data_IF_228761264217
#
_entry.id   IF_228761264217
#
_cell.length_a   1.000
_cell.length_b   1.000
_cell.length_c   1.000
_cell.angle_alpha   90.00
_cell.angle_beta   90.00
_cell.angle_gamma   90.00
#
_symmetry.space_group_name_H-M   'P 1'
#
loop_
_entity.id
_entity.type
_entity.pdbx_description
1 polymer ?
#
# COMPACT_ATOMS: atom_id res chain seq x y z
N UNK A 1 11.08 18.77 -46.85
CA UNK A 1 10.96 17.31 -47.25
C UNK A 1 12.19 16.55 -46.43
N UNK A 2 13.60 16.69 -46.68
CA UNK A 2 14.71 16.15 -45.35
C UNK A 2 13.74 15.75 -44.49
N UNK A 3 13.96 16.52 -43.38
CA UNK A 3 13.31 16.85 -42.25
C UNK A 3 12.15 15.87 -41.72
N UNK A 4 11.30 15.54 -42.99
CA UNK A 4 10.09 14.47 -42.53
C UNK A 4 10.88 13.15 -43.11
N UNK A 5 11.68 12.92 -43.99
CA UNK A 5 12.16 11.91 -44.20
C UNK A 5 13.37 10.82 -42.79
N UNK A 6 14.04 12.09 -42.35
CA UNK A 6 15.10 11.56 -41.55
C UNK A 6 13.70 10.65 -40.09
N UNK A 7 12.74 11.96 -39.89
CA UNK A 7 11.78 11.32 -39.07
C UNK A 7 11.25 9.93 -39.12
N UNK A 8 10.56 10.05 -40.30
CA UNK A 8 10.30 8.24 -41.01
C UNK A 8 11.81 7.18 -40.75
N UNK A 9 12.93 7.91 -40.67
CA UNK A 9 14.03 6.90 -40.72
C UNK A 9 14.16 6.36 -39.14
N UNK A 10 14.31 7.60 -38.58
CA UNK A 10 14.11 7.03 -36.97
C UNK A 10 12.92 6.06 -36.23
N UNK A 11 11.98 6.68 -36.72
CA UNK A 11 10.46 5.87 -36.01
C UNK A 11 10.66 4.21 -36.96
N UNK A 12 11.24 4.33 -37.89
CA UNK A 12 11.50 2.40 -38.22
C UNK A 12 13.16 1.94 -37.91
N UNK A 13 13.77 2.79 -37.71
CA UNK A 13 14.68 1.83 -36.74
C UNK A 13 14.43 1.91 -35.65
N UNK A 14 13.55 2.69 -34.65
CA UNK A 14 13.04 2.07 -33.59
C UNK A 14 12.36 1.28 -33.18
N UNK A 15 11.19 0.77 -34.65
CA UNK A 15 10.57 -0.41 -34.78
C UNK A 15 11.29 -1.40 -34.86
N UNK A 16 12.52 -1.49 -36.12
CA UNK A 16 12.78 -2.65 -36.47
C UNK A 16 14.29 -3.04 -35.89
N UNK A 17 14.80 -1.97 -35.21
CA UNK A 17 16.29 -2.45 -34.68
C UNK A 17 16.33 -2.37 -33.80
N UNK A 18 16.65 -3.47 -32.85
CA UNK A 18 16.32 -3.75 -31.54
C UNK A 18 17.35 -2.63 -30.57
N UNK A 19 18.63 -2.94 -30.98
CA UNK A 19 20.10 -2.36 -30.15
C UNK A 19 19.91 -0.91 -30.37
N UNK A 20 19.20 -0.49 -31.76
CA UNK A 20 18.96 1.32 -31.80
C UNK A 20 18.23 1.43 -30.60
N UNK A 21 16.68 0.86 -30.84
CA UNK A 21 15.75 0.96 -29.81
C UNK A 21 16.15 1.18 -28.97
N UNK A 22 17.09 0.28 -28.10
CA UNK A 22 17.84 0.08 -26.47
C UNK A 22 18.73 1.45 -26.25
N UNK A 23 19.53 1.69 -27.27
CA UNK A 23 20.37 2.95 -26.93
C UNK A 23 19.40 4.32 -26.91
N UNK A 24 18.44 4.30 -27.99
CA UNK A 24 17.65 5.52 -27.86
C UNK A 24 16.92 5.72 -26.32
N UNK A 25 16.19 4.66 -25.92
CA UNK A 25 15.68 4.30 -24.66
C UNK A 25 16.74 4.45 -23.33
N UNK A 26 18.09 4.10 -23.44
CA UNK A 26 18.89 4.47 -22.29
C UNK A 26 19.23 6.58 -22.31
N UNK A 27 18.92 6.40 -23.69
CA UNK A 27 19.55 7.75 -23.81
C UNK A 27 18.49 8.83 -23.62
N UNK A 28 17.27 8.28 -23.72
CA UNK A 28 15.71 9.18 -23.10
C UNK A 28 15.76 8.75 -21.63
N UNK A 29 17.07 8.25 -21.35
CA UNK A 29 16.25 7.88 -19.54
C UNK A 29 14.94 6.81 -18.80
N UNK A 30 14.97 6.20 -19.75
CA UNK A 30 13.85 5.07 -19.37
C UNK A 30 14.04 3.88 -18.75
N UNK A 31 15.52 3.55 -18.42
CA UNK A 31 16.25 2.65 -18.18
C UNK A 31 15.92 2.96 -16.20
N UNK A 32 16.43 4.42 -16.16
CA UNK A 32 16.55 4.72 -14.77
C UNK A 32 14.90 4.64 -14.36
N UNK A 33 14.13 5.20 -15.02
CA UNK A 33 12.88 5.34 -15.26
C UNK A 33 12.42 3.90 -14.60
N UNK A 34 12.64 2.77 -15.40
CA UNK A 34 11.99 2.02 -14.70
C UNK A 34 13.01 0.95 -13.61
N UNK A 35 14.11 1.20 -13.42
CA UNK A 35 14.73 0.87 -11.85
C UNK A 35 13.94 2.04 -11.04
N UNK A 36 13.94 3.18 -11.03
CA UNK A 36 12.60 3.87 -9.94
C UNK A 36 10.86 3.02 -9.94
N UNK A 37 10.94 2.62 -11.18
CA UNK A 37 9.68 1.90 -11.22
C UNK A 37 9.45 0.68 -10.19
N UNK A 38 10.86 -0.34 -10.55
CA UNK A 38 10.38 -1.50 -9.56
C UNK A 38 10.56 -1.04 -8.21
N UNK A 39 11.83 0.10 -7.87
CA UNK A 39 11.86 0.65 -6.99
C UNK A 39 10.64 0.71 -6.16
N UNK A 40 9.68 1.69 -6.29
CA UNK A 40 8.44 2.46 -5.92
C UNK A 40 7.49 0.80 -6.07
N UNK A 41 7.60 -0.20 -6.62
CA UNK A 41 6.04 -1.63 -6.53
C UNK A 41 6.82 -2.55 -5.15
N UNK A 42 8.32 -2.43 -5.20
CA UNK A 42 8.87 -2.85 -3.55
C UNK A 42 8.35 -2.42 -2.35
N UNK A 43 8.51 -0.58 -2.61
CA UNK A 43 8.11 0.20 -1.89
C UNK A 43 6.16 -0.27 -1.31
N UNK A 44 5.51 -0.25 -2.55
CA UNK A 44 4.45 -0.09 -2.03
C UNK A 44 3.81 -1.29 -1.55
N UNK A 45 4.53 -3.05 -2.22
CA UNK A 45 4.31 -3.76 -1.36
C UNK A 45 4.41 -3.99 0.22
N UNK A 46 6.03 -3.04 0.78
CA UNK A 46 6.15 -3.07 1.78
C UNK A 46 4.81 -2.55 2.44
N UNK A 47 4.32 -1.34 2.00
CA UNK A 47 3.01 -0.84 2.59
C UNK A 47 1.89 -1.48 2.66
N UNK A 48 2.09 -2.27 1.65
CA UNK A 48 0.63 -3.08 1.59
C UNK A 48 1.02 -4.14 2.66
N UNK A 49 1.95 -4.72 3.36
CA UNK A 49 2.19 -5.76 4.19
C UNK A 49 1.84 -4.89 5.41
N UNK A 50 2.27 -3.66 5.67
CA UNK A 50 2.22 -2.93 7.19
C UNK A 50 1.08 -2.53 6.79
N UNK A 51 0.04 -2.12 6.33
CA UNK A 51 -1.51 -1.81 6.53
C UNK A 51 -2.04 -3.35 6.90
N UNK A 52 -1.54 -4.34 5.90
CA UNK A 52 -2.37 -5.74 6.96
C UNK A 52 -2.02 -5.63 8.05
N UNK A 53 -0.63 -5.41 8.54
CA UNK A 53 -0.18 -6.02 10.16
C UNK A 53 -1.27 -4.68 10.91
N UNK A 54 -1.52 -3.76 10.03
CA UNK A 54 -2.22 -2.48 10.93
C UNK A 54 -3.75 -2.40 11.38
N UNK A 55 -3.99 -3.49 10.24
CA UNK A 55 -5.88 -3.75 10.07
C UNK A 55 -6.06 -5.19 11.25
N UNK A 56 -4.88 -6.14 11.53
CA UNK A 56 -4.97 -7.44 12.17
C UNK A 56 -4.98 -6.53 14.03
N UNK A 57 -3.69 -5.60 14.29
CA UNK A 57 -4.01 -5.55 15.30
C UNK A 57 -5.10 -4.44 15.81
N UNK A 58 -5.61 -3.89 14.92
CA UNK A 58 -6.63 -2.82 15.16
C UNK A 58 -7.85 -4.14 15.67
N UNK A 59 -8.18 -5.23 14.55
CA UNK A 59 -9.32 -6.15 14.95
C UNK A 59 -8.85 -6.78 16.84
N UNK A 60 -7.52 -6.82 17.03
CA UNK A 60 -7.18 -7.30 18.13
C UNK A 60 -7.47 -6.52 19.29
N UNK A 61 -7.41 -4.70 18.83
CA UNK A 61 -7.80 -3.69 20.17
C UNK A 61 -8.91 -4.14 19.96
N UNK A 62 -10.21 -4.21 18.98
CA UNK A 62 -11.78 -4.19 18.83
C UNK A 62 -12.38 -5.50 20.43
N UNK A 63 -11.85 -6.19 19.70
CA UNK A 63 -12.33 -7.69 20.22
C UNK A 63 -11.65 -7.62 22.10
N UNK A 64 -10.48 -6.69 22.42
CA UNK A 64 -10.14 -6.16 23.98
C UNK A 64 -11.35 -5.13 24.21
N UNK A 65 -11.31 -4.21 23.52
CA UNK A 65 -12.59 -3.07 23.83
C UNK A 65 -13.69 -4.09 24.29
N UNK A 66 -14.10 -4.60 23.44
CA UNK A 66 -15.88 -5.78 23.79
C UNK A 66 -15.42 -6.18 25.04
N UNK A 67 -14.51 -6.93 25.18
CA UNK A 67 -14.07 -7.62 26.54
C UNK A 67 -14.04 -6.70 28.04
N UNK A 68 -13.19 -5.79 27.55
CA UNK A 68 -13.52 -4.52 28.68
C UNK A 68 -15.04 -4.30 28.81
N UNK A 69 -16.15 -3.57 28.07
CA UNK A 69 -17.39 -3.84 28.31
C UNK A 69 -18.08 -4.65 28.88
N UNK A 70 -17.74 -5.47 28.17
CA UNK A 70 -18.17 -6.76 29.20
C UNK A 70 -17.86 -7.02 30.52
N UNK A 71 -17.00 -6.60 30.68
CA UNK A 71 -16.25 -6.48 32.70
C UNK A 71 -16.86 -5.51 33.23
N UNK A 72 -17.18 -4.00 32.36
CA UNK A 72 -17.58 -2.98 33.25
C UNK A 72 -18.84 -3.17 33.40
N UNK A 73 -20.20 -3.96 31.82
CA UNK A 73 -21.28 -3.92 32.41
C UNK A 73 -21.50 -5.40 33.46
N UNK A 74 -20.35 -5.91 34.08
CA UNK A 74 -20.57 -7.29 35.31
C UNK A 74 -20.11 -6.32 36.92
N UNK A 75 -19.33 -5.32 36.00
CA UNK A 75 -19.10 -4.60 37.20
C UNK A 75 -20.02 -3.62 37.84
N UNK A 76 -20.96 -3.24 36.70
CA UNK A 76 -21.77 -2.35 37.33
C UNK A 76 -23.39 -3.13 37.76
N UNK A 77 -23.38 -4.39 37.22
CA UNK A 77 -24.67 -5.28 37.79
C UNK A 77 -24.38 -5.69 39.80
N UNK A 78 -22.59 -5.80 39.79
CA UNK A 78 -22.25 -6.15 41.05
C UNK A 78 -22.45 -5.33 41.90
N UNK A 79 -22.01 -4.26 41.48
CA UNK A 79 -22.16 -2.65 42.15
C UNK A 79 -24.04 -2.21 42.77
N UNK A 80 -24.72 -2.66 41.91
CA UNK A 80 -26.32 -2.22 41.79
C UNK A 80 -26.69 -3.50 43.33
N UNK A 81 -26.21 -4.57 42.94
CA UNK A 81 -26.19 -5.79 44.21
C UNK A 81 -26.02 -5.26 45.49
N UNK A 82 -24.30 -4.58 45.42
CA UNK A 82 -24.23 -4.11 46.84
C UNK A 82 -25.11 -3.13 47.17
N UNK A 83 -25.45 -2.11 46.59
CA UNK A 83 -26.10 -0.94 46.80
C UNK A 83 -27.93 -1.38 47.93
N UNK A 84 -28.68 -2.23 46.78
CA UNK A 84 -30.30 -2.80 46.92
C UNK A 84 -29.75 -3.32 48.50
N UNK A 85 -28.59 -4.29 48.66
CA UNK A 85 -27.89 -5.27 50.38
C UNK A 85 -28.20 -3.85 50.99
N UNK A 86 -27.42 -2.50 50.99
CA UNK A 86 -27.81 -2.11 51.81
C UNK A 86 -28.63 -1.09 52.38
N UNK A 87 -29.07 -1.03 51.32
CA UNK A 87 -30.46 -0.04 51.20
C UNK A 87 -31.40 -1.04 52.34
N UNK A 88 -31.67 -2.23 52.80
CA UNK A 88 -32.34 -3.42 52.88
C UNK A 88 -31.60 -3.62 54.41
#
# INVERSE_FOLDING_TARGET
>A
MKSTMLKKEILRLIEEDREFRYAVMGLLGMSELLERFSRLEERQQRLEERFARLEERQQKLEERFAKLDERFARLEERQLKLEERQQK
#
